data_IF_177998196029
#
_entry.id   IF_177998196029
#
_cell.length_a   1.000
_cell.length_b   1.000
_cell.length_c   1.000
_cell.angle_alpha   90.00
_cell.angle_beta   90.00
_cell.angle_gamma   90.00
#
_symmetry.space_group_name_H-M   'P 1'
#
loop_
_entity.id
_entity.type
_entity.pdbx_description
1 polymer ?
#
# COMPACT_ATOMS: atom_id res chain seq x y z
N UNK A 1 -28.82 7.93 4.27
CA UNK A 1 -28.28 6.82 3.80
C UNK A 1 -28.49 6.19 2.61
N UNK A 2 -27.53 6.06 1.42
CA UNK A 2 -28.19 5.07 0.05
C UNK A 2 -27.67 3.56 0.69
N UNK A 3 -26.79 2.84 0.56
CA UNK A 3 -25.98 1.88 1.14
C UNK A 3 -24.92 1.97 2.15
N UNK A 4 -24.66 1.14 2.77
CA UNK A 4 -23.27 0.53 3.43
C UNK A 4 -22.76 -0.92 2.79
N UNK A 5 -21.31 -0.83 2.35
CA UNK A 5 -20.71 -2.03 2.00
C UNK A 5 -19.70 -2.36 3.22
N UNK A 6 -19.27 -3.80 3.72
CA UNK A 6 -18.75 -4.72 4.78
C UNK A 6 -18.14 -5.21 3.76
N UNK A 7 -16.89 -6.31 4.59
CA UNK A 7 -16.25 -7.45 3.93
C UNK A 7 -17.35 -8.07 3.81
N UNK A 8 -18.87 -8.48 4.34
CA UNK A 8 -19.78 -9.63 3.28
C UNK A 8 -20.27 -8.73 2.06
N UNK A 9 -20.08 -7.80 1.81
CA UNK A 9 -20.78 -7.48 0.40
C UNK A 9 -19.55 -8.01 -0.73
N UNK A 10 -18.58 -8.47 0.05
CA UNK A 10 -17.26 -8.76 -1.09
C UNK A 10 -17.98 -10.09 -1.84
N UNK A 11 -17.98 -10.83 -3.32
CA UNK A 11 -18.24 -11.79 -3.29
C UNK A 11 -17.45 -13.20 -3.80
N UNK A 12 -16.49 -11.99 -3.94
CA UNK A 12 -14.89 -12.80 -4.01
C UNK A 12 -13.71 -13.02 -3.51
N UNK A 13 -12.43 -12.36 -3.90
CA UNK A 13 -11.58 -11.97 -3.20
C UNK A 13 -11.06 -10.25 -2.73
N UNK A 14 -11.49 -10.07 -1.12
CA UNK A 14 -10.93 -9.40 -0.28
C UNK A 14 -9.97 -9.07 0.19
N UNK A 15 -9.00 -8.93 -1.23
CA UNK A 15 -7.74 -8.34 -1.22
C UNK A 15 -7.04 -7.52 -2.76
N UNK A 16 -6.68 -6.14 -2.12
CA UNK A 16 -5.91 -5.77 -3.57
C UNK A 16 -4.71 -5.71 -3.99
N UNK A 17 -4.05 -6.40 -3.12
CA UNK A 17 -2.53 -7.22 -3.41
C UNK A 17 -1.80 -7.56 -4.78
N UNK A 18 -1.52 -6.59 -5.43
CA UNK A 18 -1.46 -7.14 -7.01
C UNK A 18 -0.11 -8.03 -7.25
N UNK A 19 1.14 -7.76 -6.61
CA UNK A 19 2.06 -9.25 -6.51
C UNK A 19 2.17 -9.83 -5.80
N UNK A 20 1.61 -9.61 -4.33
CA UNK A 20 1.73 -10.56 -2.94
C UNK A 20 0.34 -10.00 -2.26
N UNK A 21 -0.34 -10.93 -2.13
CA UNK A 21 -1.60 -11.12 -0.91
C UNK A 21 -0.91 -10.44 0.85
N UNK A 22 -2.38 -9.67 0.94
CA UNK A 22 -2.07 -9.30 2.58
C UNK A 22 -2.97 -8.10 2.52
N UNK A 23 -3.43 -7.72 1.54
CA UNK A 23 -3.77 -5.82 1.41
C UNK A 23 -5.44 -6.16 1.48
N UNK A 24 -6.38 -6.51 2.48
CA UNK A 24 -7.73 -6.40 2.72
C UNK A 24 -8.09 -5.15 2.23
N UNK A 25 -9.11 -5.31 1.35
CA UNK A 25 -10.43 -3.82 1.02
C UNK A 25 -10.42 -3.68 2.59
N UNK A 26 -11.61 -4.68 3.53
CA UNK A 26 -12.30 -5.08 4.61
C UNK A 26 -11.43 -5.69 5.65
N UNK A 27 -10.49 -5.21 6.37
CA UNK A 27 -10.12 -6.52 6.92
C UNK A 27 -11.06 -6.96 8.41
N UNK A 28 -10.56 -8.24 8.94
CA UNK A 28 -11.19 -8.48 9.85
C UNK A 28 -11.13 -7.90 11.03
N UNK A 29 -9.55 -8.14 11.23
CA UNK A 29 -8.41 -6.97 12.01
C UNK A 29 -7.77 -5.71 11.53
N UNK A 30 -8.19 -4.94 12.22
CA UNK A 30 -7.56 -3.50 11.91
C UNK A 30 -6.13 -3.76 12.25
N UNK A 31 -5.28 -3.37 11.11
CA UNK A 31 -3.99 -3.66 11.72
C UNK A 31 -2.93 -2.38 10.98
N UNK A 32 -3.48 -1.28 10.97
CA UNK A 32 -3.49 0.00 10.77
C UNK A 32 -4.09 1.18 11.01
N UNK A 33 -3.77 2.27 11.73
CA UNK A 33 -5.07 3.79 11.91
C UNK A 33 -5.09 4.12 10.53
N UNK A 34 -6.12 4.15 10.41
CA UNK A 34 -6.98 4.37 8.80
C UNK A 34 -7.53 3.50 7.90
N UNK A 35 -6.90 2.17 8.67
CA UNK A 35 -7.25 1.12 8.06
C UNK A 35 -9.08 0.96 7.62
N UNK A 36 -9.48 1.03 6.28
CA UNK A 36 -10.85 1.03 5.81
C UNK A 36 -11.59 -0.30 6.13
N UNK A 37 -12.76 0.07 7.13
CA UNK A 37 -13.32 -1.23 7.89
C UNK A 37 -14.88 -1.49 6.80
N UNK A 38 -15.17 -0.32 6.27
CA UNK A 38 -16.75 -0.42 5.70
C UNK A 38 -16.73 1.20 4.61
N UNK A 39 -17.43 1.00 3.90
CA UNK A 39 -17.95 2.37 3.34
C UNK A 39 -19.31 2.89 3.36
N UNK A 40 -19.53 4.02 2.89
CA UNK A 40 -21.01 4.56 3.23
C UNK A 40 -20.99 5.33 1.79
N UNK A 41 -22.40 4.96 0.84
CA UNK A 41 -23.12 5.87 -0.23
C UNK A 41 -23.85 6.32 0.50
N UNK A 42 -23.79 7.96 0.39
CA UNK A 42 -25.08 8.83 0.06
C UNK A 42 -25.27 9.84 -0.82
N UNK A 43 -26.47 10.95 -1.26
CA UNK A 43 -26.69 11.32 -2.34
C UNK A 43 -25.66 12.60 -2.26
N UNK A 44 -25.04 12.76 -1.42
CA UNK A 44 -24.10 13.64 -0.94
C UNK A 44 -22.95 13.15 -0.27
N UNK A 45 -21.58 13.76 -0.65
CA UNK A 45 -20.33 13.82 0.13
C UNK A 45 -20.71 14.33 1.90
N UNK A 46 -20.89 14.84 1.95
CA UNK A 46 -21.29 15.77 3.04
C UNK A 46 -21.59 14.78 4.03
N UNK A 47 -23.27 14.10 3.18
CA UNK A 47 -24.48 13.06 4.01
C UNK A 47 -24.01 11.63 4.07
N UNK A 48 -22.64 11.24 3.40
CA UNK A 48 -21.52 9.69 3.38
C UNK A 48 -21.03 10.56 4.43
N UNK A 49 -20.15 11.38 4.85
CA UNK A 49 -19.57 11.73 5.99
C UNK A 49 -20.04 11.84 7.27
N UNK A 50 -21.18 12.67 7.35
CA UNK A 50 -22.29 12.50 8.66
C UNK A 50 -22.61 11.19 8.89
N UNK A 51 -22.88 10.16 7.93
CA UNK A 51 -22.88 9.10 8.27
C UNK A 51 -21.95 7.99 9.09
N UNK A 52 -20.99 7.87 8.34
CA UNK A 52 -19.81 7.02 8.48
C UNK A 52 -19.82 7.11 10.05
N UNK A 53 -19.30 8.59 10.56
CA UNK A 53 -19.21 8.83 11.68
C UNK A 53 -20.27 8.62 12.71
N UNK A 54 -21.52 7.80 12.24
CA UNK A 54 -22.57 7.49 13.74
C UNK A 54 -22.17 5.61 13.86
N UNK A 55 -20.92 5.01 12.82
CA UNK A 55 -20.71 3.92 13.10
C UNK A 55 -19.98 3.81 14.53
N UNK A 56 -20.74 2.72 15.06
CA UNK A 56 -19.97 2.79 16.49
C UNK A 56 -19.01 0.72 16.40
N UNK A 57 -17.91 1.46 16.31
CA UNK A 57 -16.76 0.05 16.29
C UNK A 57 -16.37 -0.65 17.64
N UNK A 58 -16.14 -1.54 17.80
CA UNK A 58 -14.99 -2.34 19.15
C UNK A 58 -14.56 -2.98 19.14
N UNK A 59 -13.23 -2.36 19.32
CA UNK A 59 -11.97 -2.87 19.40
C UNK A 59 -11.55 -3.58 20.58
N UNK A 60 -10.99 -4.88 20.11
CA UNK A 60 -10.17 -5.46 21.36
C UNK A 60 -8.60 -5.19 20.85
N UNK A 61 -7.85 -4.01 21.56
CA UNK A 61 -6.68 -3.84 21.22
C UNK A 61 -5.29 -4.45 21.68
N UNK A 62 -4.92 -4.22 20.78
CA UNK A 62 -3.58 -5.68 20.70
C UNK A 62 -2.39 -4.93 20.45
N UNK A 63 -0.76 -4.88 20.65
CA UNK A 63 0.60 -4.30 21.16
C UNK A 63 0.62 -4.32 19.78
N UNK A 64 0.50 -2.95 19.01
CA UNK A 64 1.41 -2.68 17.70
C UNK A 64 3.10 -2.77 17.78
N UNK A 65 3.46 -3.22 16.78
CA UNK A 65 4.66 -3.54 16.43
C UNK A 65 5.23 -1.99 14.99
N UNK A 66 5.64 -0.33 15.77
CA UNK A 66 5.88 0.03 14.77
C UNK A 66 7.48 0.84 14.57
N UNK A 67 8.13 0.04 15.19
CA UNK A 67 9.36 0.61 14.83
C UNK A 67 10.09 -0.81 14.16
N UNK A 68 11.42 -0.27 13.47
CA UNK A 68 11.98 -1.39 12.49
C UNK A 68 12.58 -2.21 13.37
N UNK A 69 13.35 -1.70 14.26
CA UNK A 69 14.11 -2.38 14.89
C UNK A 69 13.83 -3.48 16.24
N UNK A 70 12.21 -2.87 16.65
CA UNK A 70 11.44 -4.00 17.28
C UNK A 70 11.00 -4.99 15.89
N UNK A 71 10.68 -4.75 15.33
CA UNK A 71 10.62 -5.94 14.17
C UNK A 71 11.60 -6.48 14.06
N UNK A 72 12.63 -5.93 13.61
CA UNK A 72 13.94 -7.21 13.37
C UNK A 72 14.28 -7.62 14.48
N UNK A 73 14.46 -7.66 16.28
CA UNK A 73 14.16 -7.77 17.04
C UNK A 73 13.16 -9.45 17.23
N UNK A 74 12.39 -8.93 16.77
CA UNK A 74 10.85 -9.89 16.73
C UNK A 74 10.93 -11.05 15.33
N UNK A 75 11.81 -10.50 14.22
CA UNK A 75 11.88 -11.33 13.54
C UNK A 75 10.27 -11.45 12.10
N UNK A 76 9.81 -10.35 12.73
CA UNK A 76 9.04 -10.23 11.43
C UNK A 76 9.11 -9.13 10.63
N UNK A 77 8.78 -9.94 9.51
CA UNK A 77 9.13 -10.11 7.88
C UNK A 77 7.77 -10.27 7.10
N UNK A 78 7.75 -8.93 6.22
CA UNK A 78 6.85 -9.33 5.45
C UNK A 78 7.13 -10.26 4.05
N UNK A 79 8.31 -10.66 4.05
CA UNK A 79 9.32 -10.98 2.93
C UNK A 79 10.45 -11.65 3.21
N UNK A 80 10.75 -12.35 2.77
CA UNK A 80 12.21 -13.54 3.48
C UNK A 80 13.33 -12.28 2.63
N UNK A 81 14.59 -12.03 3.80
CA UNK A 81 15.41 -11.05 3.42
C UNK A 81 16.53 -11.60 2.03
N UNK A 82 17.08 -10.81 1.66
CA UNK A 82 17.54 -10.94 0.50
C UNK A 82 19.57 -10.54 0.64
N UNK A 83 20.46 -11.11 0.34
CA UNK A 83 21.92 -11.11 0.53
C UNK A 83 22.30 -11.02 -1.19
N UNK A 84 23.06 -10.03 -1.44
CA UNK A 84 23.67 -9.94 -2.15
C UNK A 84 25.13 -9.89 -1.83
N UNK A 85 26.25 -10.15 -2.37
CA UNK A 85 27.57 -10.66 -2.09
C UNK A 85 28.13 -10.91 -3.13
N UNK A 86 29.39 -10.28 -3.09
CA UNK A 86 30.59 -10.11 -4.10
C UNK A 86 32.02 -10.16 -3.37
N UNK A 87 32.67 -10.83 -3.60
CA UNK A 87 33.96 -11.34 -2.90
C UNK A 87 33.97 -11.64 -1.44
N UNK A 88 35.37 -11.25 -0.47
CA UNK A 88 34.60 -11.35 0.85
C UNK A 88 35.07 -10.39 1.81
N UNK A 89 33.86 -9.69 1.52
CA UNK A 89 33.82 -8.24 2.56
C UNK A 89 34.51 -8.21 3.64
N UNK A 90 34.23 -9.39 4.37
CA UNK A 90 34.19 -9.46 5.86
C UNK A 90 36.01 -9.24 6.19
N UNK A 91 36.81 -10.60 5.25
CA UNK A 91 38.18 -10.43 5.01
C UNK A 91 39.03 -9.17 4.84
N UNK A 92 38.50 -8.41 3.93
CA UNK A 92 38.73 -7.35 3.37
C UNK A 92 38.65 -5.90 4.29
N UNK A 93 37.23 -5.78 5.15
CA UNK A 93 37.67 -5.15 6.11
C UNK A 93 38.31 -5.43 7.56
N UNK A 94 38.29 -6.55 7.71
CA UNK A 94 39.02 -6.95 8.98
C UNK A 94 41.09 -6.81 8.36
N UNK A 95 41.32 -6.42 7.38
CA UNK A 95 42.49 -6.39 6.67
C UNK A 95 42.93 -4.75 6.62
N UNK A 96 41.89 -4.39 6.34
CA UNK A 96 41.38 -2.73 5.73
C UNK A 96 42.64 -2.25 7.18
N UNK A 97 43.21 -0.83 6.95
CA UNK A 97 44.13 -0.39 7.45
C UNK A 97 43.13 0.85 8.60
N UNK A 98 42.04 0.96 8.45
CA UNK A 98 40.79 2.12 8.95
C UNK A 98 39.76 0.99 8.44
N UNK A 99 38.88 0.93 9.53
CA UNK A 99 37.69 0.70 10.15
C UNK A 99 36.27 1.53 10.52
N UNK A 100 35.48 1.65 10.00
CA UNK A 100 34.38 2.33 10.65
C UNK A 100 33.15 1.54 10.61
N UNK A 101 32.27 1.99 11.54
CA UNK A 101 30.71 0.70 11.61
C UNK A 101 30.01 1.90 12.15
N UNK A 102 28.92 2.27 11.45
CA UNK A 102 27.81 2.87 12.24
C UNK A 102 26.23 2.44 11.82
N UNK A 103 25.44 3.12 12.26
CA UNK A 103 24.07 3.10 11.37
C UNK A 103 23.33 4.82 11.68
N UNK A 104 22.80 4.34 10.84
CA UNK A 104 22.06 5.86 10.26
C UNK A 104 20.26 5.52 9.68
N UNK A 105 19.86 6.23 9.58
CA UNK A 105 17.95 6.11 9.50
C UNK A 105 17.59 7.05 8.20
N UNK A 106 16.92 6.85 7.23
CA UNK A 106 16.33 7.43 6.15
C UNK A 106 14.84 7.73 6.58
N UNK A 107 14.03 8.77 6.74
CA UNK A 107 13.20 9.43 6.74
C UNK A 107 11.69 8.99 5.94
N UNK A 108 11.12 8.35 5.82
CA UNK A 108 9.71 8.27 4.93
C UNK A 108 9.03 9.84 4.26
N UNK A 109 8.69 9.75 3.22
CA UNK A 109 7.91 10.54 2.59
C UNK A 109 6.49 10.43 1.79
N UNK A 110 5.66 11.13 1.87
CA UNK A 110 4.63 11.25 1.39
C UNK A 110 4.61 11.88 -0.06
N UNK A 111 3.87 11.33 -1.04
CA UNK A 111 3.91 11.13 -2.44
C UNK A 111 3.11 12.74 -2.83
N UNK A 112 2.59 12.61 -1.87
CA UNK A 112 1.83 14.50 -1.99
C UNK A 112 1.21 14.78 -3.06
N UNK A 113 0.90 14.11 -4.29
CA UNK A 113 0.19 14.23 -5.46
C UNK A 113 -0.81 15.45 -5.11
N UNK A 114 -0.91 16.34 -5.80
CA UNK A 114 -2.12 17.22 -5.98
C UNK A 114 -3.42 16.72 -5.89
N UNK A 115 -3.70 16.30 -7.17
CA UNK A 115 -4.76 15.25 -7.27
C UNK A 115 -4.94 13.96 -6.08
N UNK A 116 -5.65 13.96 -5.29
CA UNK A 116 -5.84 12.97 -4.24
C UNK A 116 -6.51 11.61 -5.00
N UNK A 117 -6.59 11.06 -4.19
CA UNK A 117 -7.14 9.27 -4.60
C UNK A 117 -8.57 9.51 -5.12
N UNK A 118 -9.27 9.35 -5.87
CA UNK A 118 -10.57 9.09 -7.02
C UNK A 118 -10.96 7.97 -7.75
N UNK A 119 -11.71 7.58 -7.59
CA UNK A 119 -12.69 6.59 -8.95
C UNK A 119 -14.06 7.46 -9.10
N UNK A 120 -14.84 7.06 -9.99
CA UNK A 120 -16.06 7.03 -10.66
C UNK A 120 -16.27 5.68 -11.21
N UNK A 121 -17.18 4.59 -10.61
CA UNK A 121 -17.75 3.63 -11.25
C UNK A 121 -19.16 3.94 -12.17
N UNK A 122 -19.36 3.82 -13.42
CA UNK A 122 -20.70 3.18 -13.81
C UNK A 122 -21.40 1.87 -14.08
N UNK A 123 -22.64 1.65 -13.40
CA UNK A 123 -22.70 0.34 -13.48
C UNK A 123 -22.83 -0.39 -15.22
N UNK A 124 -22.55 -0.69 -15.44
CA UNK A 124 -23.45 -1.04 -17.41
C UNK A 124 -24.53 -2.82 -16.95
N UNK A 125 -24.70 -2.41 -18.07
CA UNK A 125 -25.83 -4.27 -18.34
C UNK A 125 -24.93 -5.41 -18.51
N UNK A 126 -25.56 -6.47 -17.98
CA UNK A 126 -24.35 -7.75 -17.62
C UNK A 126 -24.11 -7.95 -16.15
N UNK A 127 -24.00 -6.95 -15.48
CA UNK A 127 -23.20 -6.46 -14.33
C UNK A 127 -21.91 -6.11 -14.24
N UNK A 128 -21.55 -5.76 -15.65
CA UNK A 128 -20.45 -4.87 -16.82
C UNK A 128 -20.35 -3.69 -15.59
N UNK A 129 -19.08 -3.07 -15.51
CA UNK A 129 -18.50 -2.12 -14.61
C UNK A 129 -17.48 -0.75 -15.72
N UNK A 130 -18.29 0.46 -16.07
CA UNK A 130 -17.09 1.14 -16.16
C UNK A 130 -16.14 1.78 -15.50
N UNK A 131 -15.31 2.05 -15.37
CA UNK A 131 -14.72 2.53 -14.24
C UNK A 131 -13.60 3.96 -14.52
N UNK A 132 -14.00 4.83 -14.50
CA UNK A 132 -12.57 5.86 -14.31
C UNK A 132 -11.84 6.32 -12.75
N UNK A 133 -10.49 5.51 -12.87
CA UNK A 133 -9.55 5.62 -12.13
C UNK A 133 -8.55 6.25 -12.30
N UNK A 134 -8.26 7.42 -10.91
CA UNK A 134 -6.86 8.07 -11.08
C UNK A 134 -5.49 7.00 -10.73
N UNK A 135 -5.33 6.19 -11.53
CA UNK A 135 -4.71 5.15 -11.27
C UNK A 135 -3.24 4.86 -12.38
N UNK A 136 -1.97 4.65 -12.01
CA UNK A 136 -0.98 4.34 -12.91
C UNK A 136 -0.86 2.88 -13.30
N UNK A 137 -2.07 2.40 -12.82
CA UNK A 137 -2.03 0.62 -13.65
C UNK A 137 -2.88 0.03 -13.57
N UNK A 138 -3.76 0.76 -14.69
CA UNK A 138 -5.20 0.30 -15.31
C UNK A 138 -5.58 -1.28 -15.50
N UNK A 139 -4.55 -1.96 -16.09
CA UNK A 139 -4.90 -3.25 -16.34
C UNK A 139 -4.90 -4.12 -14.94
N UNK A 140 -4.66 -3.74 -13.86
CA UNK A 140 -4.25 -4.29 -12.87
C UNK A 140 -5.28 -3.95 -11.72
N UNK A 141 -5.90 -2.18 -11.72
CA UNK A 141 -7.11 -2.48 -11.31
C UNK A 141 -8.11 -3.18 -12.15
N UNK A 142 -8.43 -3.51 -13.44
CA UNK A 142 -9.46 -4.02 -13.49
C UNK A 142 -9.06 -6.01 -13.18
N UNK A 143 -7.96 -5.70 -13.00
CA UNK A 143 -7.91 -7.33 -12.72
C UNK A 143 -8.10 -7.89 -11.26
N UNK A 144 -7.87 -6.63 -10.21
CA UNK A 144 -8.28 -6.78 -8.71
C UNK A 144 -9.70 -6.78 -8.51
N UNK A 145 -10.56 -5.84 -9.49
CA UNK A 145 -11.77 -5.77 -9.41
C UNK A 145 -12.57 -6.65 -9.73
N UNK A 146 -12.29 -7.37 -11.14
CA UNK A 146 -12.88 -8.59 -10.98
C UNK A 146 -12.46 -9.81 -10.06
N UNK A 147 -11.21 -10.02 -9.50
CA UNK A 147 -11.11 -11.29 -9.04
C UNK A 147 -12.06 -10.62 -7.19
N UNK A 148 -12.03 -9.29 -6.67
CA UNK A 148 -13.29 -8.62 -5.75
C UNK A 148 -14.49 -9.47 -5.81
N UNK A 149 -15.10 -9.19 -7.66
CA UNK A 149 -16.33 -9.45 -8.06
C UNK A 149 -16.73 -10.93 -8.22
N UNK A 150 -15.43 -12.00 -8.55
CA UNK A 150 -15.53 -12.96 -8.64
C UNK A 150 -16.14 -12.89 -10.45
N UNK A 151 -15.67 -12.22 -10.96
CA UNK A 151 -16.50 -11.82 -12.34
C UNK A 151 -14.95 -12.25 -13.27
N UNK A 152 -15.29 -12.35 -14.92
CA UNK A 152 -13.87 -12.62 -15.62
C UNK A 152 -13.67 -10.64 -15.91
N UNK A 153 -12.43 -10.62 -16.55
CA UNK A 153 -11.81 -9.58 -16.92
C UNK A 153 -12.07 -8.37 -17.65
N UNK A 154 -12.77 -9.40 -18.45
CA UNK A 154 -13.98 -8.60 -19.61
C UNK A 154 -14.58 -8.03 -19.36
N UNK A 155 -15.68 -8.37 -18.07
CA UNK A 155 -16.67 -7.49 -17.61
C UNK A 155 -16.60 -5.86 -16.99
N UNK A 156 -14.90 -5.79 -16.79
CA UNK A 156 -14.64 -4.59 -16.13
C UNK A 156 -13.53 -3.80 -17.31
N UNK A 157 -14.36 -2.08 -17.13
CA UNK A 157 -13.59 -1.74 -18.42
C UNK A 157 -12.55 0.03 -17.33
N UNK A 158 -11.58 -0.17 -17.31
CA UNK A 158 -10.99 1.08 -16.61
C UNK A 158 -10.50 1.80 -17.52
N UNK A 159 -10.53 3.39 -17.62
CA UNK A 159 -10.41 3.81 -18.16
C UNK A 159 -9.52 5.27 -17.47
N UNK A 160 -8.31 5.81 -18.25
CA UNK A 160 -7.35 6.44 -17.33
C UNK A 160 -7.31 7.94 -18.39
N UNK A 161 -7.27 8.77 -18.07
CA UNK A 161 -7.57 10.07 -19.08
C UNK A 161 -5.95 10.58 -18.60
N UNK A 162 -6.24 10.90 -17.48
CA UNK A 162 -4.76 11.88 -16.87
C UNK A 162 -4.97 11.50 -15.81
N UNK A 163 -4.02 11.91 -14.55
CA UNK A 163 -3.69 11.56 -13.29
C UNK A 163 -3.32 13.36 -12.79
N UNK A 164 -3.40 14.00 -12.02
CA UNK A 164 -2.85 15.05 -11.10
C UNK A 164 -1.72 14.41 -10.12
N UNK A 165 -1.00 13.60 -10.76
CA UNK A 165 0.61 13.55 -9.76
C UNK A 165 0.34 12.19 -9.44
N UNK A 166 1.75 11.18 -9.37
CA UNK A 166 1.50 9.75 -8.70
C UNK A 166 2.60 9.01 -8.56
N UNK A 167 3.28 9.04 -8.68
CA UNK A 167 4.79 9.04 -7.80
C UNK A 167 5.26 8.01 -7.56
N UNK A 168 4.56 6.94 -7.71
CA UNK A 168 4.29 5.59 -6.95
C UNK A 168 3.07 5.54 -6.39
N UNK A 169 2.49 6.44 -5.70
CA UNK A 169 1.57 6.25 -4.95
C UNK A 169 0.36 6.21 -5.30
N UNK A 170 0.21 5.81 -6.65
CA UNK A 170 -0.61 5.32 -7.51
C UNK A 170 -0.52 4.06 -8.45
N UNK A 171 0.35 3.85 -7.94
CA UNK A 171 0.85 2.67 -8.83
C UNK A 171 0.00 1.21 -8.11
N UNK A 172 -0.08 1.09 -7.11
CA UNK A 172 -1.19 -0.11 -6.11
C UNK A 172 -1.96 0.66 -5.47
N UNK A 173 -1.90 1.74 -4.82
CA UNK A 173 -2.73 2.17 -3.47
C UNK A 173 -4.04 2.54 -4.02
N UNK A 174 -4.06 2.97 -5.43
CA UNK A 174 -5.25 3.52 -6.15
C UNK A 174 -6.34 2.29 -6.26
N UNK A 175 -5.96 1.24 -6.09
CA UNK A 175 -6.54 0.07 -6.18
C UNK A 175 -7.89 -0.24 -5.08
N UNK A 176 -7.84 -0.10 -3.64
CA UNK A 176 -8.63 0.10 -2.74
C UNK A 176 -9.69 0.78 -2.76
N UNK A 177 -9.65 2.17 -3.44
CA UNK A 177 -10.54 3.05 -3.74
C UNK A 177 -11.77 2.41 -4.56
N UNK A 178 -10.43 1.97 -5.92
CA UNK A 178 -11.85 1.64 -7.05
C UNK A 178 -12.55 0.48 -6.42
N UNK A 179 -11.78 -0.57 -5.76
CA UNK A 179 -12.43 -1.70 -5.17
C UNK A 179 -14.00 -0.89 -4.59
N UNK A 180 -13.73 -0.54 -3.53
CA UNK A 180 -15.18 0.20 -2.43
C UNK A 180 -15.68 0.59 -3.53
N UNK A 181 -15.21 1.85 -4.33
CA UNK A 181 -16.09 2.40 -5.43
C UNK A 181 -17.32 1.72 -5.89
N UNK A 182 -16.63 0.67 -6.75
CA UNK A 182 -17.12 -0.54 -7.06
C UNK A 182 -17.87 -1.32 -6.53
N UNK A 183 -17.92 -1.26 -5.22
CA UNK A 183 -19.20 -2.12 -3.76
C UNK A 183 -20.37 -1.47 -3.95
N UNK A 184 -19.71 -0.13 -3.78
CA UNK A 184 -21.02 0.95 -3.73
C UNK A 184 -21.51 1.23 -4.94
N UNK A 185 -21.33 0.72 -5.92
CA UNK A 185 -22.19 1.03 -7.01
C UNK A 185 -22.75 -0.06 -7.66
N UNK A 186 -21.99 -1.61 -7.60
CA UNK A 186 -22.57 -2.48 -7.64
C UNK A 186 -23.74 -2.80 -6.67
N UNK A 187 -24.03 -2.45 -5.18
CA UNK A 187 -24.92 -2.37 -4.26
C UNK A 187 -26.30 -1.55 -4.46
N UNK A 188 -25.92 -0.38 -4.95
CA UNK A 188 -26.81 0.71 -5.36
C UNK A 188 -27.36 0.85 -6.71
N UNK A 189 -26.57 0.05 -7.67
CA UNK A 189 -27.19 -0.08 -9.02
C UNK A 189 -27.28 1.33 -9.72
N UNK A 190 -26.35 2.54 -8.42
CA UNK A 190 -26.29 3.89 -10.14
C UNK A 190 -24.52 4.20 -10.00
N UNK A 191 -24.39 4.94 -10.15
CA UNK A 191 -23.13 5.52 -10.44
C UNK A 191 -22.46 5.96 -9.21
N UNK A 192 -21.37 5.56 -8.74
CA UNK A 192 -20.47 6.15 -7.59
C UNK A 192 -19.55 6.59 -8.09
N UNK A 193 -18.89 7.97 -7.02
CA UNK A 193 -17.30 8.68 -7.05
C UNK A 193 -17.18 8.57 -5.94
N UNK A 194 -16.19 8.21 -5.85
CA UNK A 194 -15.29 8.96 -3.84
C UNK A 194 -14.57 9.21 -4.29
N UNK A 195 -14.23 10.33 -3.92
CA UNK A 195 -12.81 11.42 -3.84
C UNK A 195 -12.18 11.42 -2.34
N UNK A 196 -11.19 11.21 -1.99
CA UNK A 196 -10.89 11.16 -0.72
C UNK A 196 -10.27 12.42 -0.82
N UNK A 197 -10.61 13.26 0.72
CA UNK A 197 -10.10 13.89 1.42
C UNK A 197 -8.34 14.01 1.42
N UNK A 198 -7.80 15.29 1.30
CA UNK A 198 -6.39 15.13 1.62
C UNK A 198 -5.25 14.01 2.99
N UNK A 199 -6.80 14.39 3.91
CA UNK A 199 -6.14 13.83 5.11
C UNK A 199 -6.66 11.82 5.11
N UNK A 200 -7.88 11.87 4.66
CA UNK A 200 -7.56 10.60 4.50
C UNK A 200 -7.15 9.86 3.28
N UNK A 201 -6.64 10.60 2.58
CA UNK A 201 -5.54 10.01 1.52
C UNK A 201 -4.22 9.99 2.03
N UNK A 202 -3.68 10.59 2.96
CA UNK A 202 -2.46 10.72 3.62
C UNK A 202 -2.82 9.46 4.93
N UNK A 203 -3.50 9.34 5.52
CA UNK A 203 -3.68 8.11 6.36
C UNK A 203 -4.27 6.38 5.73
N UNK A 204 -4.56 6.49 4.98
CA UNK A 204 -5.14 5.17 3.92
C UNK A 204 -3.96 4.75 2.90
N UNK A 205 -3.17 5.71 1.70
CA UNK A 205 -2.27 5.34 1.52
C UNK A 205 -0.84 5.04 1.89
N UNK A 206 -0.39 4.06 1.36
CA UNK A 206 1.49 3.67 2.12
C UNK A 206 1.92 5.34 1.41
N UNK A 207 3.21 4.97 1.95
CA UNK A 207 4.27 6.45 1.51
C UNK A 207 5.74 5.64 1.30
N UNK A 208 6.75 6.02 0.65
CA UNK A 208 8.23 6.06 0.92
C UNK A 208 8.58 5.03 2.46
N UNK A 209 9.08 3.72 1.98
CA UNK A 209 9.69 3.11 3.20
C UNK A 209 10.55 4.24 3.64
N UNK A 210 10.77 4.38 4.92
CA UNK A 210 12.10 4.63 6.04
C UNK A 210 12.67 3.55 5.92
N UNK A 211 14.33 3.56 5.98
CA UNK A 211 15.08 2.30 6.41
C UNK A 211 15.94 2.64 7.72
N UNK A 212 16.14 1.39 8.05
CA UNK A 212 17.39 1.23 8.72
C UNK A 212 18.22 0.76 8.73
N UNK A 213 19.62 1.63 8.39
CA UNK A 213 20.81 0.98 7.62
C UNK A 213 21.89 0.84 9.16
N UNK A 214 22.35 -0.31 9.27
CA UNK A 214 23.85 -0.77 10.27
C UNK A 214 25.01 -0.89 8.59
N UNK A 215 26.14 -0.32 8.91
CA UNK A 215 26.77 -0.79 7.86
C UNK A 215 28.52 -0.77 8.69
N UNK A 216 29.29 -1.73 8.12
CA UNK A 216 31.07 -1.67 8.31
C UNK A 216 31.78 -1.26 7.18
N UNK A 217 32.57 -0.91 7.27
CA UNK A 217 33.07 -0.37 5.94
C UNK A 217 34.98 -0.28 6.46
N UNK A 218 35.30 -0.90 5.45
CA UNK A 218 37.54 -1.25 5.40
C UNK A 218 38.09 0.04 4.83
N UNK A 219 38.88 0.83 4.75
CA UNK A 219 39.23 1.62 4.07
C UNK A 219 40.75 2.02 4.16
N UNK A 220 41.69 2.61 3.19
CA UNK A 220 43.35 2.62 3.22
C UNK A 220 43.13 4.36 3.40
N UNK A 221 44.28 4.56 3.77
CA UNK A 221 44.71 6.01 4.12
C UNK A 221 44.52 7.61 3.25
N UNK A 222 44.52 6.71 1.60
CA UNK A 222 43.95 7.36 0.79
C UNK A 222 42.19 7.62 0.51
N UNK A 223 41.85 6.53 1.34
CA UNK A 223 40.43 6.91 1.10
C UNK A 223 39.87 5.73 0.51
N UNK A 224 40.66 4.95 -0.13
CA UNK A 224 40.05 3.85 -0.99
C UNK A 224 39.44 2.92 -0.19
N UNK A 225 37.70 2.33 -0.65
CA UNK A 225 37.07 1.56 0.24
C UNK A 225 37.60 0.05 -0.42
N UNK A 226 37.80 -0.93 0.41
CA UNK A 226 38.16 -2.15 0.23
C UNK A 226 37.43 -3.31 0.42
N UNK A 227 36.22 -3.18 1.43
CA UNK A 227 35.05 -3.67 2.00
C UNK A 227 34.00 -3.16 2.62
N UNK A 228 33.32 -3.65 1.81
CA UNK A 228 31.19 -2.81 2.66
C UNK A 228 30.90 -3.68 2.99
N UNK A 229 29.51 -3.87 4.03
CA UNK A 229 28.93 -4.74 4.96
C UNK A 229 27.66 -4.16 5.00
N UNK A 230 26.79 -3.84 4.26
CA UNK A 230 25.44 -2.90 4.77
C UNK A 230 24.03 -4.19 4.78
N UNK A 231 23.41 -4.02 6.32
CA UNK A 231 22.43 -4.43 6.53
C UNK A 231 21.13 -3.55 6.42
N UNK A 232 20.16 -3.51 5.42
CA UNK A 232 19.34 -2.38 5.44
C UNK A 232 18.21 -3.23 5.14
N UNK A 233 17.33 -2.34 6.38
CA UNK A 233 15.86 -2.80 6.86
C UNK A 233 15.18 -1.48 6.32
N UNK A 234 13.68 -2.28 5.34
CA UNK A 234 12.36 -1.27 5.13
C UNK A 234 11.66 -1.21 6.56
N UNK A 235 11.06 -0.44 6.34
CA UNK A 235 9.54 -0.70 6.99
C UNK A 235 8.67 -0.78 6.11
N UNK A 236 8.03 -2.18 6.06
CA UNK A 236 7.01 -1.93 5.07
C UNK A 236 5.33 -2.08 5.06
N UNK A 237 4.81 -1.76 6.54
CA UNK A 237 3.88 -2.35 6.89
C UNK A 237 2.92 -3.15 7.07
N UNK A 238 1.94 -3.44 7.01
CA UNK A 238 1.35 -4.81 7.28
C UNK A 238 1.43 -5.82 6.04
N UNK A 239 1.59 -5.17 4.82
CA UNK A 239 1.54 -6.08 3.44
C UNK A 239 2.66 -6.17 3.28
N UNK A 240 3.54 -6.87 1.93
CA UNK A 240 4.63 -6.56 0.87
C UNK A 240 4.11 -5.61 -0.33
N UNK A 241 3.24 -5.50 -0.52
CA UNK A 241 3.12 -4.79 -1.74
C UNK A 241 4.20 -4.63 -2.87
N UNK A 242 4.84 -3.69 -2.86
CA UNK A 242 5.81 -3.25 -4.22
C UNK A 242 7.55 -3.70 -3.00
N UNK A 243 7.57 -3.71 -1.94
CA UNK A 243 8.85 -3.93 -1.20
C UNK A 243 10.19 -4.73 -1.45
N UNK A 244 9.46 -6.15 -1.79
CA UNK A 244 9.92 -6.77 -2.78
C UNK A 244 11.08 -6.05 -3.64
N UNK A 245 10.44 -5.69 -4.67
CA UNK A 245 11.58 -4.75 -5.43
C UNK A 245 11.95 -3.32 -4.75
N UNK A 246 11.29 -2.20 -4.52
CA UNK A 246 12.16 -1.98 -3.41
C UNK A 246 13.39 -2.21 -2.79
N UNK A 247 13.25 -3.24 -1.87
CA UNK A 247 14.38 -3.53 -1.46
C UNK A 247 15.32 -4.06 -2.21
N UNK A 248 15.36 -4.55 -3.48
CA UNK A 248 15.88 -5.08 -4.47
C UNK A 248 16.88 -4.03 -5.16
N UNK A 249 16.43 -3.14 -5.13
CA UNK A 249 16.63 -2.06 -5.96
C UNK A 249 17.61 -0.39 -5.02
N UNK A 250 17.51 -0.66 -3.80
CA UNK A 250 18.19 -0.39 -2.62
C UNK A 250 19.65 -0.64 -2.10
#
# INVERSE_FOLDING_TARGET
VVSVVTSADIPGRNDVGAVYDGDPIFPKKAEYFGQPLFAVAATSTELARKAVLKAKISYRTLKPVIDIKEALRKKLYVLKGRKIKRGNPSKKINRAKNYLKNSFTLGSQEHFYLEGQIAFVIPQEDNDFKIYSSTQHPSETQQIIAKMLNQKNNTINVEVRRIGGGFGGKETQSFIFAAICTLLSKKTKLPVKLRMDRDDDILITGKRHDFYVDYEVGFNNKGVIEGVKIKLASRCGISPDLSGAINSRA
#
